data_IF_987048541431
#
_entry.id   IF_987048541431
#
_cell.length_a   1.000
_cell.length_b   1.000
_cell.length_c   1.000
_cell.angle_alpha   90.00
_cell.angle_beta   90.00
_cell.angle_gamma   90.00
#
_symmetry.space_group_name_H-M   'P 1'
#
loop_
_entity.id
_entity.type
_entity.pdbx_description
1 polymer ?
#
# COMPACT_ATOMS: atom_id res chain seq x y z
N UNK A 1 -22.14 -2.12 27.34
CA UNK A 1 -21.90 -2.37 26.39
C UNK A 1 -20.68 -1.96 25.94
N UNK A 2 -19.32 -2.57 26.52
CA UNK A 2 -18.11 -1.62 26.09
C UNK A 2 -17.48 -2.30 25.02
N UNK A 3 -17.41 -2.08 23.55
CA UNK A 3 -17.00 -2.58 22.81
C UNK A 3 -15.52 -2.18 22.29
N UNK A 4 -15.09 -3.39 22.40
CA UNK A 4 -13.56 -3.78 22.35
C UNK A 4 -12.79 -2.81 21.17
N UNK A 5 -11.79 -1.58 22.04
CA UNK A 5 -11.06 -1.41 21.05
C UNK A 5 -10.31 -2.52 20.56
N UNK A 6 -10.36 -2.44 19.29
CA UNK A 6 -8.38 -3.72 18.47
C UNK A 6 -7.31 -2.90 18.74
N UNK A 7 -6.80 -2.36 19.57
CA UNK A 7 -5.56 -2.11 19.82
C UNK A 7 -5.03 -3.43 18.91
N UNK A 8 -4.38 -2.99 17.99
CA UNK A 8 -3.29 -3.10 17.12
C UNK A 8 -1.94 -3.11 17.74
N UNK A 9 -1.56 -4.01 18.70
CA UNK A 9 -0.38 -4.03 19.30
C UNK A 9 0.92 -3.66 18.80
N UNK A 10 1.64 -3.24 18.61
CA UNK A 10 3.09 -2.73 18.38
C UNK A 10 3.74 -4.08 17.49
N UNK A 11 3.27 -4.76 18.42
CA UNK A 11 4.21 -6.64 17.97
C UNK A 11 3.29 -7.26 17.08
N UNK A 12 2.36 -6.93 16.74
CA UNK A 12 1.82 -7.45 14.99
C UNK A 12 2.32 -6.32 14.18
N UNK A 13 2.80 -4.84 14.18
CA UNK A 13 3.34 -4.44 13.14
C UNK A 13 5.02 -4.40 13.06
N UNK A 14 5.43 -4.63 14.15
CA UNK A 14 7.15 -5.30 14.21
C UNK A 14 6.84 -6.84 13.51
N UNK A 15 6.19 -7.61 14.08
CA UNK A 15 6.01 -8.98 12.83
C UNK A 15 5.53 -8.68 11.70
N UNK A 16 4.61 -7.84 11.19
CA UNK A 16 4.66 -7.64 10.13
C UNK A 16 5.86 -7.14 9.19
N UNK A 17 6.41 -6.15 9.92
CA UNK A 17 7.84 -5.79 8.88
C UNK A 17 9.24 -6.88 9.58
N UNK A 18 9.35 -7.79 10.17
CA UNK A 18 10.38 -8.83 10.52
C UNK A 18 9.29 -10.05 9.54
N UNK A 19 8.01 -9.69 8.81
CA UNK A 19 7.85 -11.43 8.09
C UNK A 19 7.77 -10.70 6.77
N UNK A 20 8.18 -9.26 6.21
CA UNK A 20 8.00 -9.28 5.04
C UNK A 20 9.24 -9.50 4.20
N UNK A 21 9.59 -9.93 2.79
CA UNK A 21 10.65 -10.36 2.53
C UNK A 21 11.84 -9.26 2.34
N UNK A 22 12.88 -9.84 2.39
CA UNK A 22 14.38 -8.56 2.19
C UNK A 22 13.86 -7.75 1.69
N UNK A 23 13.99 -6.30 1.89
CA UNK A 23 13.35 -5.21 1.87
C UNK A 23 14.40 -4.11 1.63
N UNK A 24 14.82 -2.90 1.02
CA UNK A 24 15.57 -2.54 0.82
C UNK A 24 15.11 -1.00 1.38
N UNK A 25 15.90 -0.25 2.48
CA UNK A 25 15.43 0.44 3.24
C UNK A 25 16.33 1.85 2.96
N UNK A 26 15.43 2.85 2.92
CA UNK A 26 16.32 4.41 2.33
C UNK A 26 15.78 5.46 3.22
N UNK A 27 16.31 6.40 3.78
CA UNK A 27 16.54 7.71 4.21
C UNK A 27 15.84 8.72 3.76
N UNK A 28 14.50 9.45 4.12
CA UNK A 28 14.47 10.12 3.29
C UNK A 28 15.10 11.91 3.41
N UNK A 29 15.35 12.53 2.47
CA UNK A 29 15.94 13.34 2.11
C UNK A 29 15.32 14.41 1.68
N UNK A 30 15.23 14.32 0.16
CA UNK A 30 14.10 15.19 -0.83
C UNK A 30 13.53 14.08 -1.80
N UNK A 31 12.34 15.04 -2.18
CA UNK A 31 11.42 14.26 -3.36
C UNK A 31 12.00 13.62 -4.47
N UNK A 32 13.05 15.02 -5.12
CA UNK A 32 13.87 14.33 -6.23
C UNK A 32 14.74 12.80 -6.06
N UNK A 33 14.76 12.74 -4.31
CA UNK A 33 15.62 11.66 -3.97
C UNK A 33 14.70 10.44 -3.82
N UNK A 34 13.32 10.48 -3.83
CA UNK A 34 12.19 9.99 -4.04
C UNK A 34 12.15 9.51 -5.16
N UNK A 35 11.79 10.76 -5.80
CA UNK A 35 11.52 10.04 -7.70
C UNK A 35 12.50 9.19 -8.26
N UNK A 36 14.53 9.35 -7.79
CA UNK A 36 14.94 7.96 -8.15
C UNK A 36 15.15 7.19 -7.69
N UNK A 37 14.80 6.95 -6.36
CA UNK A 37 14.65 5.47 -5.33
C UNK A 37 13.32 4.62 -6.34
N UNK A 38 12.23 5.53 -6.21
CA UNK A 38 11.11 4.82 -7.27
C UNK A 38 11.77 4.47 -8.60
N UNK A 39 12.46 5.09 -9.40
CA UNK A 39 12.59 4.63 -10.34
C UNK A 39 13.83 3.32 -9.99
N UNK A 40 14.69 3.49 -9.70
CA UNK A 40 15.74 2.39 -9.11
C UNK A 40 14.87 1.74 -9.02
N UNK A 41 13.84 1.00 -8.10
CA UNK A 41 13.33 0.25 -7.49
C UNK A 41 12.19 -0.11 -8.60
N UNK A 42 12.02 0.66 -9.47
CA UNK A 42 10.55 -0.05 -10.37
C UNK A 42 11.75 -0.64 -11.41
N UNK A 43 12.68 -0.43 -11.62
CA UNK A 43 13.98 -1.09 -12.55
C UNK A 43 13.97 -2.19 -12.30
N UNK A 44 14.05 -2.32 -10.83
CA UNK A 44 14.75 -3.53 -10.35
C UNK A 44 13.53 -4.73 -10.19
N UNK A 45 12.49 -4.41 -10.21
CA UNK A 45 10.89 -5.09 -9.79
C UNK A 45 10.72 -5.88 -11.49
N UNK A 46 11.10 -4.60 -12.39
CA UNK A 46 11.05 -5.42 -13.97
C UNK A 46 12.03 -6.17 -14.40
N UNK A 47 13.40 -5.87 -14.38
CA UNK A 47 14.28 -6.56 -14.24
C UNK A 47 14.41 -8.16 -13.73
N UNK A 48 13.61 -8.24 -12.91
CA UNK A 48 13.43 -9.66 -11.91
C UNK A 48 13.00 -10.84 -12.97
N UNK A 49 14.12 -12.07 -12.61
CA UNK A 49 12.94 -13.15 -13.52
C UNK A 49 12.54 -13.51 -12.36
N UNK A 50 11.84 -14.92 -12.82
CA UNK A 50 10.76 -15.72 -12.10
C UNK A 50 12.52 -16.42 -10.70
N UNK A 51 13.69 -16.63 -11.66
CA UNK A 51 14.31 -17.26 -10.76
C UNK A 51 15.08 -16.55 -10.05
N UNK A 52 15.18 -15.06 -9.78
CA UNK A 52 15.54 -14.18 -8.49
C UNK A 52 15.09 -14.63 -7.19
N UNK A 53 15.12 -15.09 -6.16
CA UNK A 53 14.03 -15.34 -5.48
C UNK A 53 13.84 -13.94 -4.29
N UNK A 54 14.80 -12.86 -4.51
CA UNK A 54 15.07 -12.17 -3.80
C UNK A 54 14.40 -10.71 -3.49
N UNK A 55 14.01 -10.35 -4.99
CA UNK A 55 13.16 -9.31 -5.28
C UNK A 55 11.78 -9.15 -4.34
N UNK A 56 11.79 -8.23 -3.68
CA UNK A 56 10.67 -7.90 -2.43
C UNK A 56 9.60 -6.53 -3.58
N UNK A 57 8.59 -6.81 -3.35
CA UNK A 57 7.82 -5.45 -4.23
C UNK A 57 7.76 -4.47 -2.95
N UNK A 58 8.27 -5.02 -1.91
CA UNK A 58 8.02 -4.04 -1.01
C UNK A 58 9.73 -3.17 -0.78
N UNK A 59 9.53 -1.81 -0.73
CA UNK A 59 10.87 -1.08 -0.01
C UNK A 59 10.77 0.16 1.01
N UNK A 60 11.29 -0.16 2.14
CA UNK A 60 11.00 0.87 3.19
C UNK A 60 11.47 2.26 3.48
N UNK A 61 10.77 3.33 3.60
CA UNK A 61 11.64 4.80 3.89
C UNK A 61 11.71 5.12 4.86
N UNK A 62 12.60 5.50 5.66
CA UNK A 62 12.59 6.07 7.00
C UNK A 62 12.10 7.44 6.30
N UNK A 63 11.23 7.97 7.32
CA UNK A 63 10.76 9.15 7.18
C UNK A 63 9.89 10.64 8.48
N UNK A 64 10.27 11.39 8.62
CA UNK A 64 9.72 12.24 9.50
C UNK A 64 7.94 12.57 9.33
N UNK A 65 7.10 12.41 10.00
CA UNK A 65 6.14 12.63 9.95
C UNK A 65 5.40 14.93 9.02
N UNK A 66 6.28 15.33 9.69
CA UNK A 66 6.39 16.85 8.84
C UNK A 66 6.37 16.45 7.10
N UNK A 67 7.91 16.11 7.05
CA UNK A 67 7.74 15.62 5.62
C UNK A 67 7.03 14.84 5.12
N UNK A 68 6.46 13.39 5.67
CA UNK A 68 5.04 12.62 5.36
C UNK A 68 4.10 13.97 4.16
N UNK A 69 3.30 14.62 5.52
CA UNK A 69 2.17 15.59 5.37
C UNK A 69 2.60 16.44 3.78
N UNK A 70 3.87 16.83 3.90
CA UNK A 70 4.41 17.97 2.86
C UNK A 70 4.71 17.45 1.31
N UNK A 71 5.76 15.65 0.90
CA UNK A 71 5.58 14.57 0.22
C UNK A 71 4.71 14.20 -0.45
N UNK A 72 3.73 13.88 0.23
CA UNK A 72 3.06 12.78 -0.09
C UNK A 72 1.34 13.00 -0.13
N UNK A 73 0.99 14.45 -0.40
CA UNK A 73 -0.16 14.96 -1.45
C UNK A 73 0.45 14.54 -2.76
N UNK A 74 0.72 13.69 -2.92
CA UNK A 74 1.46 13.35 -4.69
C UNK A 74 0.40 13.19 -5.23
N UNK A 75 0.07 14.43 -6.40
CA UNK A 75 -0.92 13.70 -7.71
C UNK A 75 0.08 12.77 -8.60
N UNK A 76 -0.85 11.63 -8.83
CA UNK A 76 -0.32 10.92 -10.26
C UNK A 76 0.62 9.85 -9.23
N UNK A 77 -0.37 8.81 -8.50
CA UNK A 77 0.65 7.49 -7.83
C UNK A 77 0.91 7.31 -9.36
N UNK A 78 2.38 6.63 -9.20
CA UNK A 78 2.71 5.76 -10.46
C UNK A 78 1.85 4.37 -10.21
N UNK A 79 1.70 3.86 -11.58
CA UNK A 79 0.52 3.33 -11.56
C UNK A 79 1.13 1.66 -10.74
N UNK A 80 0.13 1.37 -9.87
CA UNK A 80 0.80 -0.09 -8.97
C UNK A 80 1.52 0.33 -8.04
N UNK A 81 2.12 1.81 -7.64
CA UNK A 81 2.65 2.27 -6.37
C UNK A 81 1.66 2.19 -5.22
N UNK A 82 1.67 1.40 -4.17
CA UNK A 82 0.90 1.27 -2.53
C UNK A 82 1.93 1.79 -1.63
N UNK A 83 1.03 3.18 -0.89
CA UNK A 83 1.60 3.43 0.23
C UNK A 83 1.06 3.20 1.10
N UNK A 84 1.91 2.43 2.65
CA UNK A 84 1.34 2.74 3.63
C UNK A 84 2.11 3.22 4.71
N UNK A 85 1.73 4.01 5.68
CA UNK A 85 2.58 5.40 6.50
C UNK A 85 2.23 5.16 7.96
N UNK A 86 3.42 4.60 9.03
CA UNK A 86 3.02 4.67 10.33
C UNK A 86 4.29 5.66 10.81
N UNK A 87 3.45 7.14 11.95
CA UNK A 87 4.04 8.07 12.40
C UNK A 87 4.63 7.45 13.42
N UNK A 88 4.19 6.62 14.02
CA UNK A 88 4.95 6.36 15.52
C UNK A 88 6.53 5.53 15.08
N UNK A 89 6.52 5.34 14.19
CA UNK A 89 7.71 4.39 13.68
C UNK A 89 8.50 5.33 12.78
N UNK A 90 7.97 6.24 12.47
CA UNK A 90 8.88 7.26 11.50
C UNK A 90 8.79 6.43 9.79
N UNK A 91 7.94 5.30 9.91
CA UNK A 91 8.11 4.49 8.44
C UNK A 91 7.49 4.72 7.64
N UNK A 92 7.40 4.61 6.32
CA UNK A 92 6.75 4.48 5.02
C UNK A 92 6.88 3.34 4.31
N UNK A 93 6.33 2.22 3.87
CA UNK A 93 6.20 1.50 3.43
C UNK A 93 5.75 1.31 2.22
N UNK A 94 6.35 1.19 0.91
CA UNK A 94 6.24 1.58 -0.19
C UNK A 94 5.76 0.12 -1.02
N UNK A 95 4.92 -0.32 -1.89
CA UNK A 95 4.72 -1.54 -2.45
C UNK A 95 4.41 -1.28 -4.10
N UNK A 96 5.36 -1.45 -4.76
CA UNK A 96 4.99 -1.47 -6.33
C UNK A 96 4.58 -2.91 -6.43
N UNK A 97 3.27 -2.93 -7.01
CA UNK A 97 2.50 -3.74 -7.21
C UNK A 97 3.39 -4.51 -8.88
N UNK A 98 3.84 -5.80 -8.69
CA UNK A 98 4.27 -6.99 -9.90
C UNK A 98 2.77 -7.33 -10.77
N UNK A 99 3.45 -7.60 -11.70
CA UNK A 99 2.78 -7.71 -12.92
C UNK A 99 0.90 -9.30 -12.66
N UNK A 100 1.38 -10.22 -11.92
CA UNK A 100 1.18 -10.65 -11.17
C UNK A 100 -0.12 -10.89 -9.95
N UNK A 101 0.64 -9.30 -8.60
CA UNK A 101 -0.28 -9.22 -8.07
C UNK A 101 -1.58 -8.42 -8.70
N UNK A 102 -1.17 -7.59 -9.69
CA UNK A 102 -1.97 -6.76 -10.13
C UNK A 102 -3.03 -7.66 -11.07
N UNK A 103 -3.12 -8.88 -11.62
CA UNK A 103 -3.67 -9.81 -12.19
C UNK A 103 -4.69 -10.51 -10.72
N UNK A 104 -3.97 -10.81 -9.79
CA UNK A 104 -4.70 -11.12 -8.70
C UNK A 104 -5.80 -10.12 -8.26
N UNK A 105 -5.57 -9.30 -8.01
CA UNK A 105 -6.22 -7.99 -7.28
C UNK A 105 -7.21 -7.85 -8.56
N UNK A 106 -7.26 -7.70 -9.57
CA UNK A 106 -8.03 -7.68 -10.77
C UNK A 106 -9.42 -8.65 -10.62
N UNK A 107 -8.49 -10.02 -10.34
CA UNK A 107 -9.54 -11.43 -10.38
C UNK A 107 -10.07 -11.14 -9.09
N UNK A 108 -9.90 -10.71 -8.19
CA UNK A 108 -10.26 -10.93 -7.25
C UNK A 108 -11.73 -9.87 -6.86
N UNK A 109 -11.24 -8.53 -7.85
CA UNK A 109 -12.01 -7.36 -7.30
C UNK A 109 -13.44 -8.12 -8.26
N UNK A 110 -13.25 -8.52 -9.17
CA UNK A 110 -14.59 -9.09 -10.71
C UNK A 110 -14.98 -10.35 -10.15
N UNK A 111 -14.36 -11.16 -9.30
CA UNK A 111 -15.23 -12.07 -8.34
C UNK A 111 -16.44 -11.38 -6.95
N UNK A 112 -15.53 -10.26 -6.54
CA UNK A 112 -16.60 -9.47 -5.67
C UNK A 112 -18.03 -8.64 -6.72
N UNK A 113 -17.64 -8.32 -7.79
CA UNK A 113 -18.82 -7.47 -8.41
C UNK A 113 -19.59 -8.93 -9.27
N UNK A 114 -18.80 -9.76 -9.29
CA UNK A 114 -19.99 -10.70 -10.04
C UNK A 114 -20.96 -11.64 -8.73
N UNK A 115 -20.12 -11.15 -7.36
CA UNK A 115 -21.37 -11.89 -6.41
C UNK A 115 -22.25 -10.83 -6.14
N UNK A 116 -22.17 -9.55 -6.10
CA UNK A 116 -23.10 -8.26 -5.79
C UNK A 116 -23.91 -8.21 -7.21
N UNK A 117 -23.56 -8.72 -8.28
CA UNK A 117 -24.29 -8.45 -9.75
C UNK A 117 -25.93 -8.86 -9.30
N UNK A 118 -26.28 -10.12 -9.15
CA UNK A 118 -27.57 -10.92 -8.77
C UNK A 118 -28.34 -10.00 -7.94
N UNK A 119 -27.69 -9.47 -6.50
CA UNK A 119 -28.25 -8.56 -5.72
C UNK A 119 -28.64 -7.39 -6.38
N UNK A 120 -28.54 -6.90 -7.76
CA UNK A 120 -28.80 -5.58 -7.63
C UNK A 120 -27.71 -4.62 -6.92
N UNK A 121 -26.65 -5.04 -6.23
CA UNK A 121 -25.95 -4.42 -5.24
C UNK A 121 -24.55 -3.52 -6.07
N UNK A 122 -24.21 -4.40 -6.93
CA UNK A 122 -22.89 -3.57 -7.85
C UNK A 122 -22.97 -2.44 -8.18
N UNK A 123 -24.59 -1.88 -8.77
CA UNK A 123 -24.43 -0.51 -8.69
C UNK A 123 -24.53 0.68 -7.74
N UNK A 124 -25.11 -0.36 -6.10
CA UNK A 124 -24.96 0.56 -4.96
C UNK A 124 -23.79 0.07 -4.61
N UNK A 125 -22.63 -0.28 -4.94
CA UNK A 125 -21.10 -0.12 -4.67
C UNK A 125 -20.43 0.39 -5.03
N UNK A 126 -18.97 1.38 -4.99
CA UNK A 126 -18.05 2.31 -5.49
C UNK A 126 -17.06 1.69 -5.18
N UNK A 127 -16.37 1.03 -6.09
CA UNK A 127 -14.57 1.26 -5.76
C UNK A 127 -13.90 2.11 -5.71
N UNK A 128 -12.76 2.00 -5.02
CA UNK A 128 -11.51 2.85 -4.82
C UNK A 128 -10.37 1.95 -4.80
N UNK A 129 -9.13 2.19 -5.52
CA UNK A 129 -8.11 1.39 -5.34
C UNK A 129 -7.23 2.71 -5.11
N UNK A 130 -6.16 3.01 -4.36
CA UNK A 130 -4.86 3.02 -4.39
C UNK A 130 -5.50 4.50 -3.45
N UNK A 131 -6.32 4.60 -2.36
CA UNK A 131 -7.04 5.67 -1.70
C UNK A 131 -6.06 5.75 -0.88
N UNK A 132 -5.99 7.15 -0.20
CA UNK A 132 -5.38 7.21 1.07
C UNK A 132 -6.86 7.04 2.22
N UNK A 133 -6.72 5.73 2.69
CA UNK A 133 -7.44 5.31 4.19
C UNK A 133 -6.71 5.58 5.31
N UNK A 134 -6.97 6.33 6.38
CA UNK A 134 -6.63 6.82 7.57
C UNK A 134 -7.40 5.24 8.14
N UNK A 135 -6.82 4.14 9.18
CA UNK A 135 -6.99 3.43 9.89
C UNK A 135 -6.67 3.12 11.31
N UNK A 136 -6.48 4.84 11.89
CA UNK A 136 -6.49 5.35 13.40
C UNK A 136 -5.17 5.74 13.27
N UNK A 137 -4.83 6.72 14.58
CA UNK A 137 -3.57 6.85 14.79
C UNK A 137 -2.74 7.78 14.03
N UNK A 138 -3.33 8.03 13.40
CA UNK A 138 -2.88 9.22 12.01
C UNK A 138 -2.30 7.84 10.99
N UNK A 139 -2.48 6.62 11.18
CA UNK A 139 -1.70 5.94 10.23
C UNK A 139 -2.50 5.87 8.88
N UNK A 140 -1.69 5.96 7.54
CA UNK A 140 -2.26 6.15 6.48
C UNK A 140 -2.51 4.59 5.68
N UNK A 141 -3.32 3.88 5.25
CA UNK A 141 -2.92 2.69 3.97
C UNK A 141 -3.58 3.41 2.97
N UNK A 142 -3.22 2.42 1.79
CA UNK A 142 -3.96 2.46 0.54
C UNK A 142 -3.87 1.16 -0.35
N UNK A 143 -5.05 0.85 0.06
CA UNK A 143 -5.52 -0.62 -0.69
C UNK A 143 -5.12 -1.00 -2.15
N UNK A 144 -5.05 -2.04 -2.58
CA UNK A 144 -5.33 -2.49 -3.67
C UNK A 144 -6.61 -2.04 -4.05
N UNK A 145 -7.81 -2.46 -3.69
CA UNK A 145 -9.14 -2.22 -4.08
C UNK A 145 -10.01 -2.53 -2.74
N UNK A 146 -10.93 -1.30 -3.16
CA UNK A 146 -11.73 -1.13 -1.49
C UNK A 146 -13.25 -0.65 -2.44
N UNK A 147 -14.32 -1.33 -1.80
CA UNK A 147 -15.50 -0.80 -2.38
C UNK A 147 -16.07 -0.15 -0.89
N UNK A 148 -17.05 0.90 -1.09
CA UNK A 148 -18.33 1.50 -0.52
C UNK A 148 -19.23 1.56 -1.11
N UNK A 149 -20.60 1.60 0.12
CA UNK A 149 -21.89 1.53 -0.30
C UNK A 149 -22.03 3.10 -0.84
N UNK A 150 -22.48 3.73 -2.29
CA UNK A 150 -23.04 4.47 -2.37
C UNK A 150 -24.32 4.74 -1.23
N UNK A 151 -24.21 5.87 -0.71
CA UNK A 151 -25.03 6.92 -0.02
C UNK A 151 -26.30 7.46 -0.87
#
# INVERSE_FOLDING_TARGET
MTGSKCVRDESEMKRFLTDLPLSNRYNYEAKEQLEQILQTEANRLAHSRADTPNISEYFDIDIDPSSFKQAFLLPDSTAGLRISYNPELYLLILRMSALEHIQAAVALDRVVVEILQPMGLYLATQGYGGVNVEVGDGKLKQPDVGGSCQR
#
